data_IF_919585452148
#
_entry.id   IF_919585452148
#
_cell.length_a   1.000
_cell.length_b   1.000
_cell.length_c   1.000
_cell.angle_alpha   90.00
_cell.angle_beta   90.00
_cell.angle_gamma   90.00
#
_symmetry.space_group_name_H-M   'P 1'
#
loop_
_entity.id
_entity.type
_entity.pdbx_description
1 polymer ?
#
# COMPACT_ATOMS: atom_id res chain seq x y z
N UNK A 1 -78.98 40.20 -6.41
CA UNK A 1 -77.67 39.87 -5.05
C UNK A 1 -76.77 39.31 -5.86
N UNK A 2 -76.34 39.55 -6.19
CA UNK A 2 -74.95 38.89 -7.31
C UNK A 2 -73.74 38.61 -6.05
N UNK A 3 -73.93 37.06 -5.48
CA UNK A 3 -72.39 36.56 -5.00
C UNK A 3 -70.97 36.70 -5.87
N UNK A 4 -70.19 37.44 -5.86
CA UNK A 4 -68.63 37.32 -6.57
C UNK A 4 -67.94 36.29 -5.77
N UNK A 5 -67.68 35.52 -6.00
CA UNK A 5 -66.50 34.48 -5.79
C UNK A 5 -65.07 34.82 -5.81
N UNK A 6 -64.18 34.71 -5.13
CA UNK A 6 -62.97 35.06 -4.97
C UNK A 6 -62.62 34.00 -5.64
N UNK A 7 -61.64 34.26 -6.10
CA UNK A 7 -60.41 33.02 -6.41
C UNK A 7 -59.06 33.31 -5.65
N UNK A 8 -58.58 32.58 -4.75
CA UNK A 8 -57.26 32.86 -4.37
C UNK A 8 -55.99 32.19 -5.29
N UNK A 9 -55.24 32.29 -6.16
CA UNK A 9 -53.87 32.34 -6.53
C UNK A 9 -53.46 31.82 -5.66
N UNK A 10 -52.72 30.39 -5.22
CA UNK A 10 -51.68 30.05 -4.62
C UNK A 10 -50.64 29.78 -5.25
N UNK A 11 -49.63 31.00 -5.20
CA UNK A 11 -48.57 30.51 -6.21
C UNK A 11 -47.33 29.73 -5.16
N UNK A 12 -47.04 28.61 -5.57
CA UNK A 12 -46.27 27.64 -4.91
C UNK A 12 -44.78 28.02 -5.31
N UNK A 13 -43.98 28.79 -4.66
CA UNK A 13 -42.52 29.22 -4.79
C UNK A 13 -41.35 27.31 -4.70
N UNK A 14 -41.61 26.94 -5.53
CA UNK A 14 -40.31 25.75 -5.44
C UNK A 14 -39.19 26.08 -5.32
N UNK A 15 -38.36 25.88 -3.80
CA UNK A 15 -37.26 25.81 -3.77
C UNK A 15 -36.59 24.47 -4.04
N UNK A 16 -36.00 25.13 -5.40
CA UNK A 16 -34.62 24.16 -6.34
C UNK A 16 -33.43 24.33 -4.52
N UNK A 17 -33.23 23.16 -4.21
CA UNK A 17 -32.10 23.01 -3.43
C UNK A 17 -31.04 22.38 -4.31
N UNK A 18 -30.33 22.64 -4.54
CA UNK A 18 -29.22 22.73 -4.88
C UNK A 18 -28.10 21.47 -4.00
N UNK A 19 -28.45 20.36 -4.53
CA UNK A 19 -27.53 19.49 -3.78
C UNK A 19 -26.17 19.50 -3.90
N UNK A 20 -25.38 20.12 -3.23
CA UNK A 20 -23.94 20.39 -3.37
C UNK A 20 -24.16 18.96 -3.49
N UNK A 21 -23.42 18.08 -4.24
CA UNK A 21 -22.73 16.70 -4.36
C UNK A 21 -21.28 17.40 -3.97
N UNK A 22 -21.25 16.87 -2.11
CA UNK A 22 -19.66 16.86 -1.46
C UNK A 22 -19.50 15.73 -2.49
N UNK A 23 -18.17 15.88 -3.18
CA UNK A 23 -17.42 14.72 -3.98
C UNK A 23 -17.14 13.61 -2.69
N UNK A 24 -17.27 12.80 -3.05
CA UNK A 24 -16.26 11.42 -1.89
C UNK A 24 -14.57 12.40 -1.92
N UNK A 25 -14.47 12.44 -0.72
CA UNK A 25 -13.20 12.52 -0.56
C UNK A 25 -12.20 11.93 -0.87
N UNK A 26 -11.04 11.82 -1.09
CA UNK A 26 -9.61 11.27 -1.67
C UNK A 26 -9.03 10.47 -0.74
N UNK A 27 -9.00 8.52 -0.69
CA UNK A 27 -9.15 7.84 0.06
C UNK A 27 -8.31 7.05 -0.63
N UNK A 28 -6.96 6.90 -0.13
CA UNK A 28 -5.56 6.10 0.03
C UNK A 28 -5.40 5.68 1.31
N UNK A 29 -6.16 5.17 2.30
CA UNK A 29 -5.68 5.02 3.66
C UNK A 29 -4.31 4.27 4.28
N UNK A 30 -4.35 3.49 3.14
CA UNK A 30 -3.17 2.17 3.47
C UNK A 30 -2.41 2.01 2.45
N UNK A 31 -1.13 1.57 2.71
CA UNK A 31 -0.37 0.69 2.11
C UNK A 31 -0.83 0.17 0.77
N UNK A 32 -0.88 0.77 -0.62
CA UNK A 32 -1.31 0.04 -1.42
C UNK A 32 -2.54 0.57 -1.66
N UNK A 33 -3.50 1.20 -1.23
CA UNK A 33 -4.40 1.57 -1.10
C UNK A 33 -5.80 1.27 -0.71
N UNK A 34 -6.97 1.34 -0.50
CA UNK A 34 -7.77 0.78 0.15
C UNK A 34 -7.88 -0.52 0.16
N UNK A 35 -7.98 -1.83 -1.16
CA UNK A 35 -7.46 -2.89 -1.37
C UNK A 35 -6.21 -3.03 -1.30
N UNK A 36 -5.18 -2.42 -1.06
CA UNK A 36 -3.91 -3.28 -0.92
C UNK A 36 -3.49 -3.46 -2.20
N UNK A 37 -3.27 -3.44 -3.29
CA UNK A 37 -3.59 -3.49 -4.97
C UNK A 37 -2.89 -2.84 -5.41
N UNK A 38 -2.51 -1.56 -4.98
CA UNK A 38 -1.23 -0.32 -5.62
C UNK A 38 -2.79 0.47 -6.40
N UNK A 39 -3.86 -0.06 -6.83
CA UNK A 39 -4.54 0.87 -7.81
C UNK A 39 -5.49 1.49 -7.28
N UNK A 40 -5.29 3.16 -7.78
CA UNK A 40 -6.40 4.18 -7.80
C UNK A 40 -7.58 4.26 -8.55
N UNK A 41 -8.32 4.28 -7.72
CA UNK A 41 -9.74 4.85 -8.30
C UNK A 41 -10.05 5.86 -9.41
N UNK A 42 -9.49 6.69 -9.41
CA UNK A 42 -9.14 7.91 -9.78
C UNK A 42 -9.09 7.83 -11.23
N UNK A 43 -9.92 8.51 -11.68
CA UNK A 43 -10.44 8.69 -13.74
C UNK A 43 -10.36 10.37 -13.85
N UNK A 44 -10.32 9.55 -15.30
CA UNK A 44 -9.86 11.44 -16.13
C UNK A 44 -8.61 12.21 -15.51
N UNK A 45 -7.48 11.21 -15.60
CA UNK A 45 -6.26 11.63 -15.40
C UNK A 45 -5.27 12.00 -16.41
N UNK A 46 -4.13 12.16 -16.55
CA UNK A 46 -3.58 12.63 -17.73
C UNK A 46 -2.77 11.17 -18.57
N UNK A 47 -3.22 11.00 -19.68
CA UNK A 47 -1.95 9.90 -20.60
C UNK A 47 -1.17 10.43 -21.07
N UNK A 48 -0.86 11.74 -20.96
CA UNK A 48 0.58 12.27 -21.57
C UNK A 48 0.73 13.25 -20.69
N UNK A 49 1.89 13.02 -19.84
CA UNK A 49 2.89 14.49 -18.97
C UNK A 49 3.24 15.66 -20.64
N UNK A 50 2.66 16.74 -19.78
CA UNK A 50 3.48 17.93 -20.47
C UNK A 50 5.97 17.38 -20.32
N UNK A 51 6.20 18.57 -20.74
CA UNK A 51 7.52 18.37 -21.02
C UNK A 51 7.68 19.32 -19.54
N UNK A 52 8.60 18.32 -18.65
CA UNK A 52 9.07 18.97 -17.41
C UNK A 52 8.40 17.84 -16.46
N UNK A 53 7.34 17.10 -17.38
CA UNK A 53 6.54 16.39 -15.96
C UNK A 53 5.10 17.16 -15.64
N UNK A 54 4.07 16.69 -14.68
CA UNK A 54 2.88 17.24 -13.85
C UNK A 54 3.85 18.78 -13.02
N UNK A 55 2.68 19.71 -13.26
CA UNK A 55 2.40 20.87 -12.81
C UNK A 55 2.91 20.56 -11.12
N UNK A 56 3.69 20.23 -10.24
CA UNK A 56 3.95 20.78 -8.81
C UNK A 56 3.12 21.41 -8.08
N UNK A 57 2.00 21.13 -7.14
CA UNK A 57 1.24 21.49 -6.56
C UNK A 57 2.08 22.06 -4.95
N UNK A 58 2.67 21.62 -4.95
CA UNK A 58 3.61 21.64 -3.12
C UNK A 58 4.68 20.74 -3.07
N UNK A 59 5.44 21.19 -2.28
CA UNK A 59 6.86 20.06 -2.12
C UNK A 59 7.12 20.28 -0.19
N UNK A 60 6.91 18.97 0.56
CA UNK A 60 7.11 19.12 1.98
C UNK A 60 8.53 18.43 2.28
N UNK A 61 9.45 19.53 2.66
CA UNK A 61 10.80 19.48 3.28
C UNK A 61 11.19 18.97 4.90
N UNK A 62 11.93 17.99 5.35
CA UNK A 62 12.31 18.07 6.82
C UNK A 62 11.29 16.73 7.14
N UNK A 63 11.15 15.67 6.72
CA UNK A 63 10.29 14.48 7.18
C UNK A 63 11.76 13.84 7.60
N UNK A 64 12.91 13.87 7.14
CA UNK A 64 14.00 12.94 7.51
C UNK A 64 14.02 11.57 6.91
N UNK A 65 15.10 10.70 7.40
CA UNK A 65 15.18 9.41 6.46
C UNK A 65 14.31 8.84 5.99
N UNK A 66 13.83 7.66 4.62
CA UNK A 66 12.70 7.03 5.03
C UNK A 66 12.05 6.54 3.96
N UNK A 67 11.63 5.35 3.33
CA UNK A 67 11.07 4.92 2.55
C UNK A 67 9.35 4.49 2.74
N UNK A 68 8.60 5.22 3.44
CA UNK A 68 7.60 5.00 3.42
C UNK A 68 6.75 5.69 2.38
N UNK A 69 5.92 5.49 2.08
CA UNK A 69 4.74 6.42 1.06
C UNK A 69 3.67 6.90 1.97
N UNK A 70 2.73 8.08 1.76
CA UNK A 70 1.81 8.96 2.10
C UNK A 70 0.09 7.52 2.44
N UNK A 71 0.19 8.01 3.39
CA UNK A 71 -1.62 7.68 3.76
C UNK A 71 -2.86 8.78 3.51
N UNK A 72 -3.28 9.12 2.84
CA UNK A 72 -4.24 9.79 2.55
C UNK A 72 -5.85 9.78 3.00
N UNK A 73 -6.43 10.20 3.51
CA UNK A 73 -7.81 10.19 4.22
C UNK A 73 -8.03 11.43 5.24
N UNK A 74 -9.90 11.94 4.87
CA UNK A 74 -10.34 12.92 5.60
C UNK A 74 -9.81 14.33 5.46
N UNK A 75 -9.41 14.47 3.75
CA UNK A 75 -8.36 15.53 3.48
C UNK A 75 -7.20 15.92 4.43
N UNK A 76 -6.04 14.59 4.73
CA UNK A 76 -5.12 14.80 5.35
C UNK A 76 -4.15 14.03 5.01
N UNK A 77 -3.19 14.26 4.65
CA UNK A 77 -1.99 13.58 4.44
C UNK A 77 -1.17 12.91 5.38
N UNK A 78 -0.70 11.73 5.44
CA UNK A 78 0.31 10.99 6.55
C UNK A 78 1.02 10.78 5.74
N UNK A 79 2.28 10.64 6.64
CA UNK A 79 3.87 10.32 6.46
C UNK A 79 4.27 10.07 7.74
N UNK A 80 5.57 9.12 7.59
CA UNK A 80 6.46 8.66 8.74
C UNK A 80 7.88 9.28 8.12
N UNK A 81 8.86 9.32 9.08
CA UNK A 81 10.09 9.78 8.53
C UNK A 81 11.12 9.51 9.94
N UNK A 82 12.05 9.08 9.58
CA UNK A 82 13.32 9.23 10.75
C UNK A 82 14.05 10.44 10.63
N UNK A 83 13.80 11.62 11.90
CA UNK A 83 14.14 12.52 12.19
C UNK A 83 14.84 12.42 13.91
N UNK A 84 15.87 13.27 14.10
CA UNK A 84 16.26 14.26 14.96
C UNK A 84 16.80 12.56 16.27
N UNK A 85 16.90 11.50 15.54
CA UNK A 85 17.43 9.76 16.37
C UNK A 85 15.36 9.49 16.84
N UNK A 86 14.41 9.89 16.06
CA UNK A 86 13.14 9.58 16.42
C UNK A 86 12.36 8.93 15.24
N UNK A 87 11.74 8.25 14.76
CA UNK A 87 10.47 7.54 13.93
C UNK A 87 9.51 9.40 14.29
N UNK A 88 9.28 10.05 13.07
CA UNK A 88 8.05 10.53 13.51
C UNK A 88 6.82 10.60 12.63
N UNK A 89 5.95 10.82 13.23
CA UNK A 89 4.58 10.61 12.21
C UNK A 89 3.92 12.13 11.62
N UNK A 90 3.89 12.28 10.85
CA UNK A 90 3.27 13.73 9.71
C UNK A 90 2.09 13.91 9.63
N UNK A 91 1.28 15.06 9.64
CA UNK A 91 0.35 14.86 9.03
C UNK A 91 0.34 16.62 8.12
N UNK A 92 0.01 16.23 6.75
CA UNK A 92 -0.34 17.55 6.44
C UNK A 92 -1.52 17.72 5.93
N UNK A 93 -1.94 19.09 5.37
CA UNK A 93 -3.26 19.09 4.67
C UNK A 93 -2.89 19.29 3.74
N UNK A 94 -4.06 19.34 2.52
CA UNK A 94 -4.08 18.66 0.91
C UNK A 94 -3.46 19.69 0.45
N UNK A 95 -3.22 21.35 0.83
CA UNK A 95 -2.19 21.91 0.22
C UNK A 95 -0.75 21.91 0.59
N UNK A 96 -0.44 20.82 1.37
CA UNK A 96 0.88 20.46 1.57
C UNK A 96 1.53 21.56 3.29
N UNK A 97 0.12 22.18 4.03
CA UNK A 97 1.13 22.97 5.17
C UNK A 97 0.85 21.52 6.38
N UNK A 98 2.09 21.80 7.27
CA UNK A 98 1.96 20.70 8.39
C UNK A 98 1.13 20.88 9.38
N UNK A 99 -0.07 20.52 9.87
CA UNK A 99 -1.17 20.24 10.67
C UNK A 99 -0.66 19.65 11.94
N UNK A 100 0.09 18.82 11.88
CA UNK A 100 0.89 18.30 13.57
C UNK A 100 1.86 17.56 12.80
N UNK A 101 3.29 17.12 14.04
CA UNK A 101 4.20 15.90 13.97
C UNK A 101 4.21 15.36 15.40
N UNK A 102 4.39 14.51 15.63
CA UNK A 102 4.91 13.71 16.54
C UNK A 102 5.79 12.67 16.67
N UNK A 103 6.51 12.35 17.81
CA UNK A 103 7.05 11.36 17.75
C UNK A 103 6.73 9.67 18.22
N UNK A 104 6.93 8.96 17.75
CA UNK A 104 5.96 7.39 17.86
C UNK A 104 7.15 6.60 18.41
N UNK A 105 8.37 6.26 18.18
CA UNK A 105 9.34 5.10 18.63
C UNK A 105 10.59 6.23 18.50
N UNK A 106 11.86 5.44 18.40
CA UNK A 106 13.43 5.73 17.98
C UNK A 106 13.41 5.43 16.79
N UNK A 107 14.12 6.17 16.19
CA UNK A 107 14.56 5.69 14.62
C UNK A 107 15.43 4.07 14.31
N UNK A 108 15.21 3.86 13.62
CA UNK A 108 15.79 2.85 12.81
C UNK A 108 17.04 3.32 12.69
N UNK A 109 18.20 2.06 13.14
CA UNK A 109 19.36 2.43 12.71
C UNK A 109 20.32 1.68 12.46
N UNK A 110 19.59 0.31 12.09
CA UNK A 110 20.07 -1.10 11.73
C UNK A 110 20.48 -0.69 10.14
N UNK A 111 20.40 -1.87 9.25
CA UNK A 111 20.67 -2.28 8.04
C UNK A 111 19.69 -0.82 7.28
N UNK A 112 20.21 -0.24 6.03
CA UNK A 112 19.31 1.11 5.28
C UNK A 112 18.68 1.82 6.32
N UNK A 113 18.89 2.62 7.43
CA UNK A 113 18.40 3.63 8.22
C UNK A 113 17.20 4.34 7.71
N UNK A 114 16.49 4.36 8.58
CA UNK A 114 14.96 5.27 7.69
C UNK A 114 13.30 4.33 7.98
N UNK A 115 12.50 5.34 8.03
CA UNK A 115 10.97 4.44 8.22
C UNK A 115 11.03 3.87 7.21
N UNK A 116 10.15 2.83 7.51
CA UNK A 116 9.50 1.96 6.19
C UNK A 116 8.21 2.05 5.86
N UNK A 117 7.41 1.50 7.21
CA UNK A 117 5.73 1.53 7.59
C UNK A 117 5.34 2.56 7.02
N UNK A 118 4.45 2.79 6.21
CA UNK A 118 3.48 3.67 5.96
C UNK A 118 2.06 3.28 6.93
N UNK A 119 1.87 5.13 7.57
CA UNK A 119 0.78 5.03 8.07
C UNK A 119 -0.45 4.33 7.45
N UNK A 120 -1.19 3.65 8.68
CA UNK A 120 -2.48 3.05 8.10
C UNK A 120 -3.62 4.25 8.73
N UNK A 121 -4.49 4.70 7.55
CA UNK A 121 -5.89 5.29 8.56
C UNK A 121 -6.75 4.79 8.57
N UNK A 122 -7.79 4.76 9.52
CA UNK A 122 -8.67 4.14 9.95
C UNK A 122 -9.96 4.49 10.97
N UNK A 123 -10.89 5.20 11.13
CA UNK A 123 -12.16 5.33 11.75
C UNK A 123 -11.34 6.60 12.23
N UNK A 124 -10.69 7.64 12.00
CA UNK A 124 -10.25 8.71 12.75
C UNK A 124 -8.81 8.36 13.84
N UNK A 125 -7.84 7.40 12.97
CA UNK A 125 -7.21 6.75 13.97
C UNK A 125 -5.95 6.44 12.76
N UNK A 126 -4.69 6.52 13.48
CA UNK A 126 -3.71 6.05 12.47
C UNK A 126 -2.87 5.07 13.23
N UNK A 127 -2.45 4.28 12.28
CA UNK A 127 -2.00 2.95 13.50
C UNK A 127 -0.57 2.63 12.43
N UNK A 128 0.85 2.85 13.00
CA UNK A 128 2.36 2.71 12.26
C UNK A 128 2.96 1.84 12.80
N UNK A 129 3.65 0.84 12.84
CA UNK A 129 4.70 -0.03 12.98
C UNK A 129 6.24 0.57 13.02
N UNK A 130 6.64 0.72 13.75
CA UNK A 130 8.03 1.20 14.25
C UNK A 130 9.09 0.13 13.32
N UNK A 131 9.87 0.28 13.41
CA UNK A 131 11.51 -0.73 12.42
C UNK A 131 11.69 -1.56 13.85
N UNK A 132 11.55 -0.50 15.26
CA UNK A 132 12.03 -1.19 16.23
C UNK A 132 10.79 -2.27 16.92
N UNK A 133 9.69 -2.43 16.50
CA UNK A 133 8.72 -3.06 16.69
C UNK A 133 7.71 -2.73 17.61
N UNK A 134 7.82 -1.32 17.61
CA UNK A 134 6.03 -0.43 18.32
C UNK A 134 5.29 -0.28 17.27
N UNK A 135 4.17 -1.33 17.76
CA UNK A 135 2.96 -0.79 17.35
C UNK A 135 2.26 0.11 17.55
N UNK A 136 1.88 1.16 17.45
CA UNK A 136 1.50 2.27 17.78
C UNK A 136 -0.04 3.00 17.04
N UNK A 137 -0.97 3.23 17.84
CA UNK A 137 -2.36 3.63 17.20
C UNK A 137 -2.76 5.21 18.11
N UNK A 138 -2.67 6.09 17.01
CA UNK A 138 -2.74 7.69 17.35
C UNK A 138 -4.36 8.19 16.68
N UNK A 139 -4.49 8.90 17.72
CA UNK A 139 -5.36 10.12 16.87
C UNK A 139 -5.46 10.87 15.57
N UNK A 140 -6.04 11.23 14.29
CA UNK A 140 -5.96 11.10 13.63
C UNK A 140 -5.65 12.63 13.31
N UNK A 141 -6.38 13.18 14.27
CA UNK A 141 -6.64 15.00 14.26
C UNK A 141 -5.81 15.46 14.85
N UNK A 142 -5.13 14.70 16.17
CA UNK A 142 -4.31 15.56 16.77
C UNK A 142 -2.69 15.03 17.33
N UNK A 143 -2.59 13.90 16.62
CA UNK A 143 -1.40 12.86 16.70
C UNK A 143 -1.14 12.42 18.33
N UNK A 144 -2.19 12.63 18.86
CA UNK A 144 -2.37 11.95 20.58
C UNK A 144 -2.06 10.87 20.50
N UNK A 145 -1.17 9.64 21.08
CA UNK A 145 -1.34 8.58 21.15
C UNK A 145 -2.73 7.89 22.06
N UNK A 146 -3.26 6.83 21.46
CA UNK A 146 -4.64 5.95 22.04
C UNK A 146 -3.82 5.24 23.14
N UNK A 147 -2.99 4.08 22.19
CA UNK A 147 -2.49 2.96 22.87
C UNK A 147 -1.22 2.60 21.91
N UNK A 148 -0.22 1.52 22.52
CA UNK A 148 0.93 1.14 22.02
C UNK A 148 1.32 -0.27 22.33
N UNK A 149 1.84 -1.41 21.30
CA UNK A 149 2.17 -2.60 21.84
C UNK A 149 3.32 -2.70 21.19
N UNK A 150 4.64 -3.28 21.73
CA UNK A 150 6.05 -4.15 21.62
C UNK A 150 5.75 -5.27 20.80
N UNK A 151 6.41 -5.70 19.66
CA UNK A 151 6.19 -6.93 18.93
C UNK A 151 6.99 -7.81 19.72
N UNK A 152 7.26 -7.86 20.79
CA UNK A 152 8.37 -7.98 21.46
C UNK A 152 7.72 -8.95 22.58
N UNK A 153 6.62 -8.41 23.03
CA UNK A 153 5.33 -9.32 23.65
C UNK A 153 5.16 -10.46 23.21
N UNK A 154 4.72 -10.09 22.00
CA UNK A 154 4.31 -11.50 20.97
C UNK A 154 5.51 -12.52 20.56
N UNK A 155 6.84 -12.21 21.21
CA UNK A 155 8.21 -13.03 20.44
C UNK A 155 8.31 -12.66 19.55
N UNK A 156 8.16 -11.56 18.77
CA UNK A 156 9.07 -10.62 17.57
C UNK A 156 10.34 -10.42 17.93
N UNK A 157 10.84 -10.69 16.58
CA UNK A 157 12.51 -10.08 16.32
C UNK A 157 12.23 -9.40 15.08
N UNK A 158 12.61 -8.08 15.07
CA UNK A 158 12.87 -7.65 13.87
C UNK A 158 13.88 -8.23 13.08
N UNK A 159 14.27 -8.05 12.07
CA UNK A 159 15.19 -8.41 11.21
C UNK A 159 16.61 -7.76 10.71
N UNK A 160 17.45 -7.86 10.05
CA UNK A 160 18.76 -6.89 9.87
C UNK A 160 18.39 -5.39 9.69
N UNK A 161 17.14 -4.97 8.95
CA UNK A 161 16.30 -4.19 8.22
C UNK A 161 15.36 -3.29 8.94
N UNK A 162 14.87 -3.76 10.28
CA UNK A 162 13.86 -3.63 10.64
C UNK A 162 12.69 -4.34 10.16
N UNK A 163 11.15 -4.05 11.04
CA UNK A 163 10.61 -3.86 10.61
C UNK A 163 9.90 -3.13 9.28
N UNK A 164 9.31 -3.54 8.03
CA UNK A 164 9.12 -2.62 6.97
C UNK A 164 7.43 -2.67 6.49
N UNK A 165 6.55 -3.61 7.29
CA UNK A 165 5.47 -4.54 7.04
C UNK A 165 4.84 -2.96 7.45
N UNK A 166 3.16 -2.83 6.37
CA UNK A 166 2.28 -1.66 6.67
C UNK A 166 1.06 -2.35 7.94
N UNK A 167 0.50 -1.95 8.68
CA UNK A 167 -0.63 -2.40 9.68
C UNK A 167 -1.18 -2.51 8.86
N UNK A 168 -2.05 -3.68 8.38
CA UNK A 168 -3.72 -4.15 8.11
C UNK A 168 -4.39 -4.14 9.07
N UNK A 169 -5.34 -3.00 8.91
CA UNK A 169 -7.10 -2.98 9.25
C UNK A 169 -7.90 -4.03 8.75
N UNK A 170 -7.99 -5.06 9.55
CA UNK A 170 -9.22 -5.94 8.85
C UNK A 170 -10.41 -5.73 9.90
N UNK A 171 -11.82 -5.70 9.57
CA UNK A 171 -12.98 -5.39 10.24
C UNK A 171 -12.08 -4.52 11.80
N UNK A 172 -12.70 -5.27 12.99
CA UNK A 172 -12.09 -4.29 14.37
C UNK A 172 -10.58 -4.99 14.26
N UNK A 173 -9.97 -5.49 13.56
CA UNK A 173 -7.92 -6.06 14.19
C UNK A 173 -7.20 -5.21 13.16
N UNK A 174 -6.58 -5.08 14.02
CA UNK A 174 -5.02 -4.17 13.53
C UNK A 174 -3.92 -5.51 13.50
N UNK A 175 -3.38 -5.82 12.37
CA UNK A 175 -2.68 -7.16 11.84
C UNK A 175 -1.31 -6.57 11.61
N UNK A 176 -0.62 -7.07 12.23
CA UNK A 176 1.02 -7.10 12.36
C UNK A 176 1.88 -8.58 12.28
N UNK A 177 2.79 -8.52 11.81
CA UNK A 177 3.86 -9.75 11.54
C UNK A 177 5.22 -9.81 12.16
N UNK A 178 5.16 -9.86 13.72
CA UNK A 178 6.02 -10.00 14.30
C UNK A 178 7.14 -10.97 14.04
N UNK A 179 6.93 -11.83 13.25
CA UNK A 179 7.71 -13.10 13.10
C UNK A 179 7.72 -14.27 14.50
N UNK A 180 8.50 -15.39 14.03
CA UNK A 180 8.80 -16.46 15.26
C UNK A 180 7.68 -17.52 15.47
N UNK A 181 7.56 -17.78 16.57
CA UNK A 181 6.28 -18.84 16.96
C UNK A 181 4.67 -18.11 16.40
N UNK A 182 4.47 -16.77 17.07
CA UNK A 182 2.86 -16.22 16.32
C UNK A 182 3.44 -15.64 15.36
N UNK A 183 3.86 -15.68 14.07
CA UNK A 183 4.39 -14.77 13.22
C UNK A 183 3.55 -13.73 12.61
N UNK A 184 1.88 -14.32 12.81
CA UNK A 184 1.12 -12.93 12.48
C UNK A 184 0.80 -12.83 13.71
N UNK A 185 0.27 -11.44 14.19
CA UNK A 185 -0.79 -11.41 15.32
C UNK A 185 -1.71 -10.69 15.02
N UNK A 186 -3.35 -10.49 15.66
CA UNK A 186 -3.86 -9.58 15.65
C UNK A 186 -4.20 -8.90 16.59
N UNK A 187 -4.59 -7.64 16.81
CA UNK A 187 -4.66 -7.03 17.84
C UNK A 187 -6.14 -6.27 17.81
N UNK A 188 -7.27 -5.97 18.60
CA UNK A 188 -8.45 -5.20 18.78
C UNK A 188 -7.80 -4.05 18.38
N UNK A 189 -8.40 -3.18 16.94
CA UNK A 189 -7.62 -1.87 16.83
C UNK A 189 -8.28 -0.85 17.48
N UNK A 190 -9.03 -0.64 18.63
CA UNK A 190 -9.45 0.56 19.40
C UNK A 190 -8.46 0.48 20.45
N UNK A 191 -7.94 -0.72 21.29
CA UNK A 191 -7.10 -1.28 22.76
C UNK A 191 -5.89 -1.65 22.40
N UNK A 192 -5.26 -2.16 21.30
CA UNK A 192 -4.27 -3.17 21.42
C UNK A 192 -4.25 -4.37 22.37
N UNK A 193 -5.76 -5.15 22.46
CA UNK A 193 -5.24 -6.49 23.10
C UNK A 193 -5.26 -7.46 22.17
N UNK A 194 -4.41 -8.24 22.36
CA UNK A 194 -4.53 -9.57 21.39
C UNK A 194 -5.52 -10.37 21.03
N UNK A 195 -6.47 -10.24 20.14
CA UNK A 195 -7.27 -11.50 19.96
C UNK A 195 -6.73 -12.49 19.36
N UNK A 196 -6.04 -12.71 18.51
CA UNK A 196 -5.43 -13.76 18.12
C UNK A 196 -4.17 -13.75 17.50
N UNK A 197 -3.34 -15.09 18.10
CA UNK A 197 -1.73 -15.15 17.32
C UNK A 197 -1.92 -16.24 16.49
N UNK A 198 -1.40 -16.19 15.23
CA UNK A 198 -1.65 -17.44 14.37
C UNK A 198 -0.80 -19.05 14.88
N UNK A 199 -0.90 -19.84 14.45
CA UNK A 199 -0.62 -20.99 14.70
C UNK A 199 -0.61 -22.36 13.73
N UNK A 200 0.19 -23.09 13.51
CA UNK A 200 0.60 -24.12 12.50
C UNK A 200 1.62 -24.21 11.84
N UNK A 201 2.34 -22.99 12.40
CA UNK A 201 3.97 -22.42 11.19
C UNK A 201 4.61 -21.44 12.09
N UNK A 202 5.67 -21.76 11.74
CA UNK A 202 6.90 -20.74 12.32
C UNK A 202 7.84 -20.04 11.09
N UNK A 203 7.73 -18.99 11.40
CA UNK A 203 8.61 -17.95 10.20
C UNK A 203 9.13 -17.02 10.77
N UNK A 204 9.79 -15.82 10.03
CA UNK A 204 10.73 -14.94 10.52
C UNK A 204 9.44 -14.20 9.76
N UNK A 205 9.84 -12.18 10.32
CA UNK A 205 8.64 -11.47 10.00
C UNK A 205 8.80 -11.21 7.88
N UNK A 206 9.87 -10.97 8.01
CA UNK A 206 10.29 -10.36 6.49
C UNK A 206 9.53 -9.02 6.50
N UNK A 207 9.87 -8.48 5.58
CA UNK A 207 9.26 -7.12 4.64
C UNK A 207 7.75 -6.86 4.08
N UNK A 208 7.38 -7.89 3.72
CA UNK A 208 6.26 -7.98 3.05
C UNK A 208 4.96 -7.51 4.25
N UNK A 209 4.15 -6.69 3.59
CA UNK A 209 2.70 -6.46 4.55
C UNK A 209 1.40 -7.96 4.26
N UNK A 210 0.81 -8.04 5.19
CA UNK A 210 -0.09 -8.73 5.40
C UNK A 210 -1.23 -8.16 4.07
N UNK A 211 -2.20 -8.93 3.19
CA UNK A 211 -2.98 -8.44 2.85
C UNK A 211 -4.35 -9.59 2.86
N UNK A 212 -5.57 -9.15 2.68
CA UNK A 212 -6.86 -9.90 3.12
C UNK A 212 -7.73 -9.88 2.31
N UNK A 213 -8.46 -10.88 1.79
CA UNK A 213 -9.26 -11.37 0.90
C UNK A 213 -10.21 -12.35 0.92
N UNK A 214 -11.47 -12.72 0.53
CA UNK A 214 -12.27 -13.74 0.71
C UNK A 214 -11.87 -14.50 -0.68
N UNK A 215 -11.82 -15.97 -0.55
CA UNK A 215 -12.17 -17.28 -1.33
C UNK A 215 -12.81 -18.45 -1.04
N UNK A 216 -14.14 -18.70 -1.78
CA UNK A 216 -14.63 -19.21 -1.26
C UNK A 216 -15.45 -19.66 -0.47
N UNK A 217 -15.73 -18.21 0.24
CA UNK A 217 -16.43 -17.85 1.85
C UNK A 217 -15.81 -17.61 2.98
N UNK A 218 -14.26 -17.80 2.58
CA UNK A 218 -13.39 -18.27 3.66
C UNK A 218 -12.81 -16.87 3.28
N UNK A 219 -11.84 -15.83 4.77
CA UNK A 219 -11.46 -14.63 4.95
C UNK A 219 -10.47 -15.43 5.47
N UNK A 220 -9.16 -15.33 3.97
CA UNK A 220 -7.99 -14.95 4.43
C UNK A 220 -6.87 -13.84 4.68
N UNK A 221 -5.92 -14.15 5.67
CA UNK A 221 -5.21 -12.84 5.19
C UNK A 221 -3.79 -13.66 4.95
N UNK A 222 -2.94 -13.37 3.88
CA UNK A 222 -1.86 -13.81 3.61
C UNK A 222 -0.50 -13.06 3.54
N UNK A 223 0.59 -13.47 3.29
CA UNK A 223 1.84 -12.70 3.67
C UNK A 223 2.94 -12.99 3.03
N UNK A 224 3.94 -12.52 2.57
CA UNK A 224 5.43 -13.39 2.50
C UNK A 224 6.21 -13.15 3.69
N UNK A 225 7.33 -14.34 3.65
CA UNK A 225 7.79 -14.94 4.97
C UNK A 225 9.12 -15.57 4.11
N UNK A 226 9.84 -15.44 5.30
CA UNK A 226 12.02 -16.16 5.01
C UNK A 226 11.19 -17.49 4.92
N UNK A 227 10.20 -18.14 5.29
CA UNK A 227 10.12 -19.84 5.13
C UNK A 227 8.95 -19.95 3.68
N UNK A 228 8.31 -19.03 3.38
CA UNK A 228 7.43 -18.99 1.93
C UNK A 228 6.38 -17.75 2.30
N UNK A 229 5.11 -17.93 1.59
CA UNK A 229 4.44 -17.53 1.40
C UNK A 229 3.03 -18.25 1.89
N UNK A 230 2.79 -17.77 2.63
CA UNK A 230 1.57 -18.16 4.01
C UNK A 230 -0.21 -17.66 3.85
N UNK A 231 -1.00 -18.13 3.75
CA UNK A 231 -2.39 -17.95 4.29
C UNK A 231 -3.33 -18.99 5.52
N UNK A 232 -3.51 -17.73 6.44
CA UNK A 232 -4.38 -17.95 7.63
C UNK A 232 -5.56 -17.76 7.67
N UNK A 233 -6.51 -18.00 8.06
CA UNK A 233 -8.06 -18.15 9.09
C UNK A 233 -7.75 -16.24 9.57
N UNK A 234 -8.78 -15.32 8.47
CA UNK A 234 -8.64 -13.88 9.36
C UNK A 234 -9.42 -14.16 10.89
N UNK A 235 -10.15 -15.05 11.06
CA UNK A 235 -10.83 -15.47 11.87
C UNK A 235 -10.27 -15.59 13.73
N UNK A 236 -9.31 -16.60 13.02
CA UNK A 236 -8.77 -17.16 14.15
C UNK A 236 -6.99 -17.42 13.87
N UNK A 237 -6.97 -16.69 12.89
CA UNK A 237 -5.25 -16.84 12.68
C UNK A 237 -4.48 -18.37 12.48
N UNK A 238 -5.24 -18.98 12.89
CA UNK A 238 -4.80 -20.95 11.88
C UNK A 238 -4.38 -21.16 10.54
N UNK A 239 -3.31 -21.86 10.44
CA UNK A 239 -2.98 -22.27 9.25
C UNK A 239 -3.92 -22.37 8.42
N UNK A 240 -4.15 -21.97 7.21
CA UNK A 240 -5.10 -22.80 5.98
C UNK A 240 -4.03 -23.30 5.23
N UNK A 241 -2.90 -22.69 4.63
CA UNK A 241 -1.90 -23.43 3.45
C UNK A 241 -0.72 -21.71 4.05
N UNK A 242 0.60 -23.31 3.17
CA UNK A 242 1.50 -22.54 3.00
C UNK A 242 2.25 -22.98 2.12
N UNK A 243 3.18 -22.39 1.18
CA UNK A 243 4.02 -23.08 0.00
C UNK A 243 5.11 -22.51 0.65
N UNK A 244 6.43 -23.36 0.69
CA UNK A 244 7.76 -23.01 1.01
C UNK A 244 8.72 -22.18 0.21
N UNK A 245 7.46 -21.77 -1.02
CA UNK A 245 8.87 -21.15 -2.08
C UNK A 245 9.04 -19.65 -1.56
N UNK A 246 10.59 -19.25 -1.26
CA UNK A 246 10.65 -18.32 -0.40
C UNK A 246 12.06 -17.80 -1.22
N UNK A 247 12.75 -16.53 -0.99
CA UNK A 247 14.39 -16.46 -1.36
C UNK A 247 15.10 -16.05 -0.29
N UNK A 248 14.00 -16.94 0.65
CA UNK A 248 15.38 -17.04 2.00
C UNK A 248 15.43 -16.53 3.13
N UNK A 249 15.97 -15.63 3.82
CA UNK A 249 16.86 -15.15 4.62
C UNK A 249 17.54 -13.78 3.66
N UNK A 250 16.50 -13.36 2.53
CA UNK A 250 16.98 -11.64 2.17
C UNK A 250 16.23 -10.56 2.80
N UNK A 251 15.69 -10.09 1.64
CA UNK A 251 14.24 -8.99 1.80
C UNK A 251 13.53 -9.57 0.70
N UNK A 252 12.40 -10.44 1.26
CA UNK A 252 10.86 -10.75 0.33
C UNK A 252 10.31 -9.42 1.23
N UNK A 253 10.15 -7.83 -0.02
CA UNK A 253 9.56 -7.31 0.15
C UNK A 253 8.30 -7.08 -0.15
N UNK A 254 7.88 -7.63 -1.81
CA UNK A 254 6.36 -7.36 -2.33
C UNK A 254 5.74 -8.15 -1.39
N UNK A 255 4.22 -7.32 -1.39
CA UNK A 255 3.19 -8.14 -0.77
C UNK A 255 2.48 -9.14 -1.75
N UNK A 256 1.71 -9.94 -1.34
CA UNK A 256 1.32 -11.51 -1.97
C UNK A 256 0.06 -10.79 -2.72
N UNK A 257 -0.23 -10.61 -4.03
CA UNK A 257 -1.73 -10.11 -4.54
C UNK A 257 -2.44 -11.60 -5.21
N UNK A 258 -3.92 -11.20 -4.84
CA UNK A 258 -4.95 -12.14 -5.24
C UNK A 258 -6.02 -11.53 -6.23
N UNK A 259 -6.19 -12.24 -7.02
CA UNK A 259 -6.93 -11.77 -8.17
C UNK A 259 -7.59 -13.50 -8.61
N UNK A 260 -9.27 -13.70 -9.37
CA UNK A 260 -9.78 -14.72 -9.86
C UNK A 260 -8.85 -15.71 -9.24
N UNK A 261 -9.16 -16.07 -8.21
CA UNK A 261 -8.93 -17.16 -7.40
C UNK A 261 -7.51 -18.15 -7.93
N UNK A 262 -6.54 -16.97 -7.71
CA UNK A 262 -5.06 -17.22 -8.07
C UNK A 262 -4.22 -16.15 -7.02
N UNK A 263 -3.10 -16.28 -6.69
CA UNK A 263 -2.24 -15.96 -5.43
C UNK A 263 -1.15 -16.02 -6.49
N UNK A 264 -0.28 -14.52 -6.64
CA UNK A 264 0.69 -14.20 -6.87
C UNK A 264 1.82 -13.97 -6.36
N UNK A 265 3.07 -13.91 -6.02
CA UNK A 265 4.00 -13.39 -4.88
C UNK A 265 5.62 -13.35 -5.74
N UNK A 266 6.15 -12.42 -5.65
CA UNK A 266 7.14 -12.26 -6.60
C UNK A 266 8.68 -11.70 -5.62
N UNK A 267 9.66 -11.99 -5.72
CA UNK A 267 11.07 -11.79 -4.96
C UNK A 267 12.00 -11.69 -5.54
N UNK A 268 12.64 -10.33 -5.04
CA UNK A 268 14.31 -10.53 -5.80
C UNK A 268 14.84 -11.44 -5.44
N UNK A 269 16.21 -11.06 -5.68
CA UNK A 269 17.72 -11.77 -5.72
C UNK A 269 17.63 -12.90 -6.37
N UNK A 270 17.48 -13.35 -7.66
CA UNK A 270 17.58 -13.80 -8.99
C UNK A 270 16.12 -14.95 -8.66
N UNK A 271 15.32 -14.88 -7.42
CA UNK A 271 13.87 -15.93 -7.06
C UNK A 271 12.88 -15.93 -8.09
N UNK A 272 12.54 -14.76 -8.63
CA UNK A 272 11.44 -14.26 -9.55
C UNK A 272 10.21 -14.86 -8.64
N UNK A 273 8.91 -15.28 -9.03
CA UNK A 273 7.98 -15.40 -9.21
C UNK A 273 6.75 -16.74 -8.81
N UNK A 274 6.35 -17.01 -8.07
CA UNK A 274 5.18 -17.91 -7.55
C UNK A 274 4.18 -17.30 -8.27
N UNK A 275 3.14 -18.81 -9.22
CA UNK A 275 1.59 -18.52 -8.79
C UNK A 275 0.57 -19.25 -8.14
N UNK A 276 -0.15 -19.57 -7.00
CA UNK A 276 -0.53 -19.59 -6.51
C UNK A 276 -2.34 -20.23 -6.94
N UNK A 277 -2.80 -21.33 -7.73
CA UNK A 277 -4.13 -21.74 -7.48
C UNK A 277 -5.14 -22.20 -6.59
N UNK A 278 -5.99 -21.08 -5.95
CA UNK A 278 -6.77 -21.38 -4.64
C UNK A 278 -7.99 -22.24 -4.73
N UNK A 279 -8.25 -23.07 -4.06
CA UNK A 279 -9.65 -23.83 -4.17
C UNK A 279 -10.38 -23.76 -3.03
N UNK A 280 -11.16 -23.95 -2.44
CA UNK A 280 -11.98 -23.66 -1.49
C UNK A 280 -12.65 -24.84 -1.21
N UNK A 281 -13.03 -25.67 -0.29
CA UNK A 281 -14.43 -26.62 0.15
C UNK A 281 -14.53 -26.68 1.86
N UNK A 282 -15.68 -27.55 1.96
CA UNK A 282 -15.90 -27.59 3.57
C UNK A 282 -15.38 -26.35 4.48
N UNK A 283 -15.43 -25.28 3.96
CA UNK A 283 -15.19 -23.84 4.68
C UNK A 283 -13.46 -23.62 5.01
N UNK A 284 -12.51 -24.71 4.50
CA UNK A 284 -11.29 -24.67 4.05
C UNK A 284 -10.98 -23.83 2.66
N UNK A 285 -9.16 -23.74 2.64
CA UNK A 285 -8.92 -22.91 1.62
C UNK A 285 -7.78 -23.80 1.34
N UNK A 286 -7.34 -24.33 0.32
CA UNK A 286 -5.85 -25.03 -0.12
C UNK A 286 -4.82 -24.06 -1.26
N UNK A 287 -3.67 -24.12 -1.41
CA UNK A 287 -3.07 -23.41 -2.38
C UNK A 287 -2.42 -24.23 -3.11
N UNK A 288 -2.40 -24.32 -4.48
CA UNK A 288 -1.58 -25.74 -4.92
C UNK A 288 -0.46 -24.35 -6.38
N UNK A 289 0.89 -25.13 -6.35
CA UNK A 289 1.34 -24.16 -7.64
C UNK A 289 1.22 -24.39 -8.81
N UNK A 290 0.32 -23.29 -9.43
CA UNK A 290 -0.20 -22.91 -10.63
C UNK A 290 0.94 -23.05 -11.79
N UNK A 291 1.94 -22.12 -11.81
CA UNK A 291 3.73 -21.86 -12.05
C UNK A 291 4.51 -21.03 -11.21
N UNK A 292 5.89 -21.13 -11.90
CA UNK A 292 7.14 -20.33 -11.01
C UNK A 292 7.38 -19.54 -12.19
N UNK A 293 8.09 -18.21 -12.45
CA UNK A 293 8.73 -17.58 -13.48
C UNK A 293 9.81 -16.92 -12.88
N UNK A 294 11.10 -17.10 -13.42
CA UNK A 294 12.15 -16.13 -13.32
C UNK A 294 12.14 -14.37 -14.18
N UNK A 295 11.09 -14.43 -14.84
CA UNK A 295 10.69 -13.06 -15.71
C UNK A 295 9.84 -12.04 -15.19
N UNK A 296 10.10 -12.10 -13.23
CA UNK A 296 8.89 -11.25 -12.20
C UNK A 296 10.47 -11.23 -10.57
N UNK A 297 11.37 -10.97 -11.31
CA UNK A 297 12.22 -10.72 -10.28
C UNK A 297 12.20 -9.73 -9.74
N UNK A 298 11.42 -9.19 -8.54
CA UNK A 298 10.89 -8.30 -8.00
C UNK A 298 11.41 -7.93 -6.37
N UNK A 299 12.17 -7.05 -6.25
CA UNK A 299 13.12 -6.65 -5.13
C UNK A 299 12.11 -5.82 -4.08
N UNK A 300 11.77 -4.88 -4.32
CA UNK A 300 10.71 -3.64 -3.47
C UNK A 300 9.84 -3.02 -3.97
N UNK A 301 9.78 -3.06 -5.87
CA UNK A 301 9.16 -1.93 -6.36
C UNK A 301 7.47 -2.78 -6.45
N UNK A 302 7.15 -3.89 -6.04
CA UNK A 302 5.99 -4.48 -6.27
C UNK A 302 5.33 -4.84 -8.07
N UNK A 303 4.32 -5.17 -7.98
CA UNK A 303 3.40 -5.53 -8.83
C UNK A 303 2.10 -5.14 -8.71
N UNK A 304 1.20 -4.82 -9.58
CA UNK A 304 -0.65 -5.04 -9.67
C UNK A 304 -0.63 -6.00 -10.76
N UNK A 305 -2.00 -6.46 -10.39
CA UNK A 305 -3.02 -7.62 -11.56
C UNK A 305 -4.16 -6.66 -12.07
N UNK A 306 -4.16 -6.67 -12.92
CA UNK A 306 -5.06 -6.29 -13.86
C UNK A 306 -5.47 -6.76 -15.24
N UNK A 307 -7.05 -6.88 -15.24
CA UNK A 307 -7.49 -7.72 -16.39
C UNK A 307 -6.99 -9.09 -16.79
N UNK A 308 -6.66 -9.54 -15.49
CA UNK A 308 -5.58 -11.32 -16.14
C UNK A 308 -4.31 -10.97 -16.12
N UNK A 309 -3.66 -9.77 -16.05
CA UNK A 309 -2.21 -10.13 -16.26
C UNK A 309 -1.77 -9.12 -15.08
N UNK A 310 -0.19 -9.57 -15.12
CA UNK A 310 0.37 -9.17 -13.99
C UNK A 310 1.38 -8.39 -14.32
N UNK A 311 1.49 -6.88 -13.79
CA UNK A 311 2.37 -5.96 -14.36
C UNK A 311 3.11 -5.51 -12.94
N UNK A 312 5.08 -5.59 -13.37
CA UNK A 312 5.63 -5.78 -12.09
C UNK A 312 6.74 -5.34 -12.51
N UNK A 313 7.87 -4.66 -11.17
CA UNK A 313 9.31 -4.79 -11.36
C UNK A 313 10.08 -6.24 -11.80
N UNK A 314 10.83 -6.16 -12.74
CA UNK A 314 11.86 -7.29 -13.30
C UNK A 314 12.96 -6.57 -13.05
N UNK A 315 14.38 -6.94 -11.97
CA UNK A 315 15.69 -6.49 -11.96
C UNK A 315 15.28 -5.22 -12.60
N UNK A 316 15.98 -4.54 -13.54
CA UNK A 316 16.40 -3.05 -14.08
C UNK A 316 15.51 -3.18 -14.82
N UNK A 317 14.23 -3.64 -15.16
CA UNK A 317 13.03 -3.15 -16.09
C UNK A 317 11.61 -3.77 -15.42
N UNK A 318 10.67 -3.78 -16.62
CA UNK A 318 9.47 -4.07 -15.97
C UNK A 318 9.10 -5.22 -17.03
N UNK A 319 7.86 -6.38 -16.61
CA UNK A 319 7.19 -7.27 -17.03
C UNK A 319 6.05 -7.36 -16.98
N UNK A 320 4.83 -7.83 -18.03
CA UNK A 320 3.89 -8.71 -18.02
C UNK A 320 3.94 -9.70 -18.45
N UNK A 321 2.96 -10.49 -17.53
CA UNK A 321 2.83 -12.04 -17.38
C UNK A 321 1.26 -12.17 -17.64
N UNK A 322 1.12 -12.66 -17.85
CA UNK A 322 -0.26 -13.72 -18.08
C UNK A 322 -1.09 -14.20 -16.76
N UNK A 323 -1.81 -14.13 -15.89
CA UNK A 323 -2.11 -14.34 -14.47
C UNK A 323 -1.82 -16.07 -14.33
N UNK A 324 -3.03 -16.57 -14.92
CA UNK A 324 -3.39 -17.68 -15.13
C UNK A 324 -2.71 -18.63 -15.42
N UNK A 325 -2.09 -18.49 -16.95
CA UNK A 325 -0.83 -19.57 -17.38
C UNK A 325 0.74 -19.25 -17.14
N UNK A 326 1.09 -18.31 -16.75
CA UNK A 326 2.52 -17.99 -16.46
C UNK A 326 2.86 -16.88 -17.71
N UNK A 327 2.38 -16.91 -18.84
CA UNK A 327 3.15 -16.44 -20.49
C UNK A 327 3.48 -14.90 -20.01
N UNK A 328 5.14 -14.94 -20.31
CA UNK A 328 5.12 -13.41 -20.79
C UNK A 328 4.62 -13.07 -21.55
N UNK A 329 4.25 -11.75 -21.48
CA UNK A 329 3.79 -10.86 -22.79
C UNK A 329 4.60 -9.63 -22.83
N UNK A 330 5.80 -9.38 -22.54
CA UNK A 330 6.77 -8.57 -22.46
C UNK A 330 7.71 -7.84 -21.40
N UNK A 331 8.55 -7.78 -21.55
CA UNK A 331 10.19 -7.45 -21.34
C UNK A 331 10.64 -6.07 -21.06
N UNK A 332 10.19 -4.79 -20.58
CA UNK A 332 10.90 -3.80 -21.22
C UNK A 332 11.43 -2.77 -20.31
N UNK A 333 12.15 -1.97 -20.70
CA UNK A 333 13.46 -0.91 -19.46
C UNK A 333 12.80 0.08 -18.65
N UNK A 334 11.45 0.55 -19.56
CA UNK A 334 11.29 2.24 -19.20
C UNK A 334 11.94 2.74 -17.96
N UNK A 335 11.65 2.68 -16.60
CA UNK A 335 12.78 3.95 -15.92
C UNK A 335 13.91 3.14 -15.45
N UNK A 336 13.78 1.70 -15.70
CA UNK A 336 14.81 0.57 -14.90
C UNK A 336 14.24 0.32 -13.19
N UNK A 337 14.79 -0.30 -12.78
CA UNK A 337 14.57 -1.13 -11.42
C UNK A 337 13.96 0.04 -10.36
N UNK A 338 12.35 -0.02 -9.84
CA UNK A 338 11.58 1.27 -9.64
C UNK A 338 10.24 0.15 -9.06
N UNK A 339 9.54 1.59 -8.10
CA UNK A 339 8.11 0.68 -7.85
C UNK A 339 7.04 1.59 -8.51
N UNK A 340 5.61 0.97 -8.25
CA UNK A 340 4.97 1.44 -8.90
C UNK A 340 3.54 1.85 -8.28
N UNK A 341 2.66 2.66 -9.36
CA UNK A 341 0.72 2.54 -8.51
C UNK A 341 0.41 2.63 -10.13
N UNK A 342 -1.16 2.28 -10.37
CA UNK A 342 -1.62 2.03 -11.17
C UNK A 342 -2.98 2.77 -11.37
N UNK A 343 -3.36 3.95 -12.13
CA UNK A 343 -4.66 4.73 -11.90
C UNK A 343 -5.07 4.67 -13.48
N UNK A 344 -6.20 4.65 -13.66
CA UNK A 344 -7.22 5.01 -14.98
C UNK A 344 -6.23 4.47 -16.14
N UNK A 345 -5.81 3.05 -15.85
CA UNK A 345 -4.88 2.82 -17.04
C UNK A 345 -4.14 2.85 -17.74
N UNK A 346 -2.92 3.29 -16.96
CA UNK A 346 -1.79 4.11 -16.61
C UNK A 346 -0.85 3.84 -15.56
N UNK A 347 0.22 3.30 -16.16
CA UNK A 347 1.19 2.96 -14.33
C UNK A 347 1.96 4.30 -14.26
N UNK A 348 2.13 4.24 -12.96
CA UNK A 348 3.01 5.32 -12.47
C UNK A 348 4.31 5.06 -11.45
N UNK A 349 5.69 4.96 -12.79
CA UNK A 349 6.70 4.42 -12.35
C UNK A 349 7.49 4.91 -11.72
N UNK A 350 8.08 4.68 -10.22
CA UNK A 350 9.06 5.65 -9.49
C UNK A 350 10.56 4.59 -9.47
N UNK A 351 10.99 5.43 -10.07
CA UNK A 351 13.10 4.39 -10.44
C UNK A 351 13.40 4.62 -8.99
N UNK A 352 14.37 3.36 -8.68
CA UNK A 352 15.23 3.48 -7.53
C UNK A 352 16.10 3.97 -7.28
N UNK A 353 16.33 4.84 -8.23
CA UNK A 353 17.65 5.75 -7.86
C UNK A 353 17.53 6.93 -8.89
N UNK A 354 18.25 8.50 -8.41
CA UNK A 354 18.03 9.39 -9.09
C UNK A 354 16.72 10.38 -9.13
N UNK A 355 15.61 9.71 -8.82
CA UNK A 355 14.42 10.65 -8.73
C UNK A 355 13.67 10.62 -9.72
N UNK A 356 13.56 9.59 -10.94
CA UNK A 356 13.47 9.35 -12.09
C UNK A 356 12.03 8.72 -11.94
N UNK A 357 10.26 9.53 -12.30
CA UNK A 357 9.58 9.39 -11.98
C UNK A 357 9.15 9.50 -13.52
N UNK A 358 7.94 8.17 -14.02
CA UNK A 358 7.25 8.04 -15.24
C UNK A 358 5.50 7.47 -15.09
N UNK A 359 5.34 8.43 -16.22
CA UNK A 359 4.22 7.71 -16.71
C UNK A 359 4.22 6.88 -17.91
N UNK A 360 3.32 5.47 -18.06
CA UNK A 360 3.60 4.69 -18.79
C UNK A 360 2.13 3.98 -19.06
N UNK A 361 2.11 3.67 -20.70
CA UNK A 361 0.98 2.63 -20.89
C UNK A 361 0.69 1.35 -19.81
N UNK A 362 -0.58 0.55 -19.36
CA UNK A 362 -0.70 -0.15 -19.18
C UNK A 362 -1.58 -1.34 -20.25
N UNK A 363 -0.55 -1.93 -20.73
CA UNK A 363 -1.27 -3.13 -21.68
C UNK A 363 -0.36 -4.44 -22.06
N UNK A 364 -1.05 -5.51 -22.24
CA UNK A 364 -0.39 -6.70 -22.62
C UNK A 364 0.45 -6.57 -23.79
N UNK A 365 0.21 -5.58 -24.55
CA UNK A 365 0.67 -5.35 -25.84
C UNK A 365 2.21 -4.22 -25.83
N UNK A 366 2.45 -4.10 -24.68
CA UNK A 366 3.81 -3.69 -24.39
C UNK A 366 3.52 -2.21 -23.64
N UNK A 367 4.47 -1.51 -23.40
CA UNK A 367 4.28 -0.20 -22.74
C UNK A 367 5.15 0.64 -23.21
N UNK A 368 4.62 1.86 -23.74
CA UNK A 368 4.78 3.29 -23.92
C UNK A 368 4.73 4.05 -22.76
N UNK A 369 6.36 4.74 -22.89
CA UNK A 369 6.15 5.75 -21.48
C UNK A 369 5.80 6.91 -22.22
N UNK A 370 4.93 7.58 -21.29
CA UNK A 370 4.55 8.99 -22.25
C UNK A 370 4.47 10.08 -21.36
N UNK A 371 5.27 10.57 -20.43
CA UNK A 371 5.50 11.56 -20.05
C UNK A 371 6.62 11.13 -18.56
N UNK A 372 7.95 11.99 -18.19
CA UNK A 372 8.77 11.78 -17.41
C UNK A 372 8.96 12.85 -16.64
N UNK A 373 9.41 12.76 -15.31
CA UNK A 373 9.49 14.04 -13.91
C UNK A 373 10.92 13.62 -13.69
N UNK A 374 11.55 14.66 -12.40
CA UNK A 374 12.59 14.15 -11.56
C UNK A 374 12.33 14.79 -10.86
N UNK A 375 13.00 14.21 -9.90
CA UNK A 375 12.12 14.35 -7.79
C UNK A 375 13.76 14.66 -7.39
N UNK A 376 14.23 16.11 -6.54
CA UNK A 376 15.32 16.05 -5.60
C UNK A 376 14.82 15.10 -4.68
N UNK A 377 16.47 14.58 -4.36
CA UNK A 377 16.47 13.63 -3.10
C UNK A 377 18.21 13.00 -2.76
N UNK A 378 18.51 11.85 -2.16
CA UNK A 378 19.19 11.45 -1.52
C UNK A 378 19.15 9.76 -1.11
N UNK A 379 20.23 9.31 -1.78
CA UNK A 379 19.80 7.68 -1.52
C UNK A 379 18.74 7.08 -2.46
N UNK A 380 18.52 5.73 -2.04
CA UNK A 380 17.41 5.39 -2.51
C UNK A 380 15.91 5.76 -2.51
N UNK A 381 15.47 5.58 -3.76
CA UNK A 381 13.80 6.19 -4.06
C UNK A 381 12.90 4.58 -3.79
N UNK A 382 12.81 3.96 -2.55
CA UNK A 382 11.99 2.93 -2.50
C UNK A 382 10.63 2.88 -2.29
N UNK A 383 10.54 4.58 -2.44
CA UNK A 383 8.41 4.80 -1.60
C UNK A 383 8.31 4.27 -2.65
N UNK A 384 6.93 4.03 -2.80
CA UNK A 384 6.19 4.00 -4.21
C UNK A 384 5.10 5.08 -3.98
N UNK A 385 4.70 5.45 -5.50
CA UNK A 385 4.40 6.60 -5.97
C UNK A 385 2.62 6.32 -5.68
N UNK A 386 1.96 7.43 -5.23
CA UNK A 386 0.54 7.20 -4.52
C UNK A 386 -0.37 8.35 -5.75
N UNK A 387 -1.67 7.30 -6.58
CA UNK A 387 -2.58 8.30 -7.27
C UNK A 387 -3.62 8.41 -6.29
N UNK A 388 -3.80 9.94 -6.14
CA UNK A 388 -5.34 9.56 -5.35
C UNK A 388 -5.65 11.36 -5.10
N UNK A 389 -7.10 11.43 -5.88
CA UNK A 389 -7.64 12.52 -6.03
C UNK A 389 -7.10 14.17 -7.10
N UNK A 390 -6.65 13.19 -8.12
CA UNK A 390 -6.21 13.82 -9.51
C UNK A 390 -4.72 14.16 -8.76
N UNK A 391 -3.94 13.31 -7.81
CA UNK A 391 -2.92 14.24 -7.59
C UNK A 391 -1.82 12.84 -7.28
N UNK A 392 -0.70 12.90 -7.47
CA UNK A 392 0.43 12.05 -7.97
C UNK A 392 1.09 12.68 -6.28
N UNK A 393 1.60 11.77 -5.64
CA UNK A 393 2.31 11.79 -4.32
C UNK A 393 3.53 11.42 -4.78
N UNK A 394 5.13 11.55 -4.43
CA UNK A 394 6.43 10.98 -5.09
C UNK A 394 6.99 11.60 -3.18
N UNK A 395 7.82 10.37 -3.13
CA UNK A 395 8.73 11.05 -1.36
C UNK A 395 9.64 10.33 -2.10
N UNK A 396 11.15 11.17 -1.35
CA UNK A 396 12.41 10.48 -1.98
C UNK A 396 13.20 11.49 -0.67
N UNK A 397 13.68 10.52 0.20
CA UNK A 397 14.15 10.57 1.30
C UNK A 397 13.63 11.66 2.08
N UNK A 398 13.49 12.50 2.43
CA UNK A 398 13.74 14.23 3.05
C UNK A 398 12.58 15.05 2.55
N UNK A 399 12.31 14.29 1.25
CA UNK A 399 11.18 15.14 0.45
C UNK A 399 10.11 14.57 0.23
N UNK A 400 9.13 14.90 0.52
CA UNK A 400 7.73 14.69 -0.28
C UNK A 400 6.76 15.91 -1.46
N UNK A 401 6.75 15.35 -2.30
CA UNK A 401 6.46 16.00 -3.53
C UNK A 401 5.03 15.98 -3.69
N UNK A 402 3.92 16.44 -4.20
CA UNK A 402 2.31 16.66 -4.79
C UNK A 402 2.35 17.21 -6.22
N UNK A 403 1.82 16.39 -7.04
CA UNK A 403 1.69 17.04 -8.42
C UNK A 403 0.02 16.87 -8.79
N UNK A 404 -0.21 17.62 -10.00
CA UNK A 404 -1.77 17.91 -10.63
C UNK A 404 -1.03 16.80 -11.34
N UNK A 405 -2.37 15.65 -11.59
CA UNK A 405 -2.53 14.83 -12.39
C UNK A 405 -4.06 14.52 -13.42
N UNK A 406 -4.91 15.85 -13.01
CA UNK A 406 -5.46 15.59 -13.74
C UNK A 406 -5.59 16.16 -15.35
N UNK A 407 -6.67 15.87 -16.31
CA UNK A 407 -6.77 15.75 -17.48
C UNK A 407 -7.34 17.12 -17.54
#
# INVERSE_FOLDING_TARGET
MSKKKSTMVLMAVELMLASVSIGAEAEWPCWGGPNRDAKSPDTNLLKKWPEGGPKLLWQAKGLGGGFSTVGVSGGTVYASGDKDDKLMLFAFDMNGSEKWKVPVDKAWTGGSPGSRSTPTIDNGRVYLLSGNGVLACMDAKSGQLNWSKNTKEFGGNPGGWGYAESVLIYNDLAIVKPGGQNCIVAVNKANGDVVWKSSGFKAGPEYSSCVAFDHGGVSVIATGTNAGVVGVSAKTGELLWMNNWSAGNTANCPDPQYADGYLFWANGYGKGGICLKLTASDGKVAAEEAWTTKNMVCHHGGYIIDKGYIYGNHDDGWSCIELKSGKVMWNERAVGKGSLCFADGMLYLFGESGGKAALATCSPNGVEVTGNVTVEGSGPSWAHPVVIGGRLYLRYADNLYCFDVKS
#
